data_IF_696346803146
#
_entry.id   IF_696346803146
#
_cell.length_a   1.000
_cell.length_b   1.000
_cell.length_c   1.000
_cell.angle_alpha   90.00
_cell.angle_beta   90.00
_cell.angle_gamma   90.00
#
_symmetry.space_group_name_H-M   'P 1'
#
loop_
_entity.id
_entity.type
_entity.pdbx_description
1 polymer ?
#
# COMPACT_ATOMS: atom_id res chain seq x y z
N UNK A 1 -19.98 19.55 -1.92
CA UNK A 1 -19.07 18.80 -1.95
C UNK A 1 -18.81 18.15 -3.25
N UNK A 2 -17.66 18.18 -3.49
CA UNK A 2 -17.22 17.17 -4.62
C UNK A 2 -16.90 15.40 -4.35
N UNK A 3 -17.89 14.47 -4.72
CA UNK A 3 -17.76 13.40 -4.19
C UNK A 3 -16.56 12.58 -4.53
N UNK A 4 -15.58 12.45 -3.72
CA UNK A 4 -14.47 11.58 -4.24
C UNK A 4 -14.60 10.36 -5.37
N UNK A 5 -14.52 10.03 -6.75
CA UNK A 5 -14.79 9.58 -7.62
C UNK A 5 -13.65 8.43 -7.69
N UNK A 6 -13.35 6.92 -7.21
CA UNK A 6 -13.42 5.68 -7.53
C UNK A 6 -13.41 5.01 -8.95
N UNK A 7 -12.82 4.47 -9.61
CA UNK A 7 -12.86 3.51 -10.42
C UNK A 7 -13.61 1.93 -10.29
N UNK A 8 -14.80 2.13 -10.50
CA UNK A 8 -15.05 0.85 -10.05
C UNK A 8 -15.59 -0.41 -10.99
N UNK A 9 -15.69 0.06 -11.96
CA UNK A 9 -15.66 -0.77 -13.36
C UNK A 9 -14.96 -0.45 -14.67
N UNK A 10 -14.74 -1.02 -15.54
CA UNK A 10 -13.91 -0.76 -17.18
C UNK A 10 -14.30 -2.36 -17.70
N UNK A 11 -15.51 -2.00 -18.61
CA UNK A 11 -16.07 -3.05 -19.50
C UNK A 11 -15.24 -2.64 -20.84
N UNK A 12 -14.61 -3.92 -21.50
CA UNK A 12 -13.92 -4.02 -23.11
C UNK A 12 -14.69 -4.22 -24.21
N UNK A 13 -14.40 -3.61 -25.31
CA UNK A 13 -15.54 -3.59 -26.74
C UNK A 13 -15.75 -5.26 -26.67
N UNK A 14 -14.98 -6.37 -25.96
CA UNK A 14 -15.77 -7.66 -26.50
C UNK A 14 -16.81 -7.70 -25.24
N UNK A 15 -17.34 -6.87 -24.34
CA UNK A 15 -17.99 -7.32 -23.00
C UNK A 15 -17.24 -7.58 -22.03
N UNK A 16 -16.03 -7.78 -21.71
CA UNK A 16 -15.19 -8.14 -20.42
C UNK A 16 -15.09 -7.03 -19.31
N UNK A 17 -15.43 -7.41 -18.22
CA UNK A 17 -15.09 -6.48 -16.72
C UNK A 17 -14.47 -6.44 -16.03
N UNK A 18 -13.67 -5.93 -15.77
CA UNK A 18 -12.76 -5.25 -14.89
C UNK A 18 -13.39 -4.62 -13.51
N UNK A 19 -13.87 -5.04 -12.19
CA UNK A 19 -14.70 -4.85 -11.53
C UNK A 19 -14.00 -4.55 -10.20
N UNK A 20 -13.86 -3.20 -9.49
CA UNK A 20 -13.01 -2.86 -8.65
C UNK A 20 -14.13 -2.47 -7.06
N UNK A 21 -13.77 -3.68 -5.84
CA UNK A 21 -14.04 -3.17 -4.80
C UNK A 21 -13.26 -2.47 -3.84
N UNK A 22 -13.89 -1.98 -2.62
CA UNK A 22 -13.39 -0.77 -2.16
C UNK A 22 -13.57 -1.20 -0.67
N UNK A 23 -12.76 -1.21 0.49
CA UNK A 23 -12.78 -1.32 2.18
C UNK A 23 -12.81 0.63 2.04
N UNK A 24 -14.14 0.78 2.88
CA UNK A 24 -13.96 2.29 3.67
C UNK A 24 -13.60 2.43 5.25
N UNK A 25 -12.46 2.78 5.57
CA UNK A 25 -12.30 2.58 7.07
C UNK A 25 -13.21 3.65 7.75
N UNK A 26 -13.53 3.84 8.79
CA UNK A 26 -14.37 4.82 9.53
C UNK A 26 -14.25 4.85 11.23
N UNK A 27 -13.87 5.98 11.65
CA UNK A 27 -13.52 6.34 12.69
C UNK A 27 -14.22 7.59 13.05
N UNK A 28 -14.77 7.41 14.39
CA UNK A 28 -15.58 8.66 15.53
C UNK A 28 -14.21 9.58 16.05
N UNK A 29 -13.91 10.68 15.58
CA UNK A 29 -12.75 11.72 15.72
C UNK A 29 -13.46 12.29 17.23
N UNK A 30 -12.67 12.28 18.19
CA UNK A 30 -13.43 12.69 19.78
C UNK A 30 -13.00 13.75 19.78
N UNK A 31 -14.20 15.23 20.36
CA UNK A 31 -14.33 16.53 20.28
C UNK A 31 -14.65 17.20 19.39
N UNK A 32 -14.48 16.62 17.73
CA UNK A 32 -14.96 17.14 16.70
C UNK A 32 -16.29 17.43 16.60
N UNK A 33 -16.94 16.70 16.77
CA UNK A 33 -18.88 16.61 16.60
C UNK A 33 -19.48 15.76 15.52
N UNK A 34 -18.09 15.44 14.25
CA UNK A 34 -18.46 14.67 12.88
C UNK A 34 -17.36 13.59 12.77
N UNK A 35 -17.91 12.92 11.81
CA UNK A 35 -17.32 11.73 11.62
C UNK A 35 -16.46 12.57 9.96
N UNK A 36 -15.27 12.18 10.21
CA UNK A 36 -14.36 12.62 9.04
C UNK A 36 -14.27 11.27 7.77
N UNK A 37 -14.17 11.82 6.70
CA UNK A 37 -14.39 10.29 5.50
C UNK A 37 -12.79 10.36 5.05
N UNK A 38 -12.12 9.63 4.63
CA UNK A 38 -11.95 8.54 5.14
C UNK A 38 -10.44 7.98 4.29
N UNK A 39 -9.82 6.48 4.52
CA UNK A 39 -9.22 6.26 3.32
C UNK A 39 -9.81 5.08 2.86
N UNK A 40 -9.67 5.03 1.31
CA UNK A 40 -10.79 4.29 0.52
C UNK A 40 -9.15 3.58 0.03
N UNK A 41 -9.64 2.54 0.19
CA UNK A 41 -8.47 1.12 0.03
C UNK A 41 -8.83 -0.06 -1.20
N UNK A 42 -8.29 -0.17 -2.33
CA UNK A 42 -8.80 -1.51 -3.32
C UNK A 42 -9.26 -2.84 -2.57
N UNK A 43 -10.15 -3.65 -2.33
CA UNK A 43 -10.24 -4.89 -1.77
C UNK A 43 -9.75 -5.90 -2.44
N UNK A 44 -10.49 -5.64 -3.98
CA UNK A 44 -10.48 -6.66 -4.96
C UNK A 44 -10.24 -6.11 -6.04
N UNK A 45 -9.98 -7.04 -7.02
CA UNK A 45 -9.88 -6.35 -8.65
C UNK A 45 -10.38 -7.85 -9.40
N UNK A 46 -11.64 -7.71 -9.72
CA UNK A 46 -12.10 -9.36 -10.00
C UNK A 46 -12.60 -8.86 -11.44
N UNK A 47 -12.24 -9.86 -12.58
CA UNK A 47 -11.70 -10.08 -13.75
C UNK A 47 -13.92 -10.90 -14.38
N UNK A 48 -14.29 -10.63 -15.32
CA UNK A 48 -15.49 -11.34 -15.47
C UNK A 48 -15.60 -11.82 -17.30
N UNK A 49 -14.97 -12.80 -17.55
CA UNK A 49 -15.59 -13.17 -18.98
C UNK A 49 -16.67 -12.74 -19.52
N UNK A 50 -16.68 -12.15 -21.07
CA UNK A 50 -18.18 -11.67 -21.39
C UNK A 50 -19.18 -12.96 -21.23
N UNK A 51 -20.52 -12.19 -20.84
CA UNK A 51 -21.52 -13.34 -20.00
C UNK A 51 -21.27 -13.77 -18.73
N UNK A 52 -20.12 -13.81 -17.84
CA UNK A 52 -19.78 -14.74 -17.06
C UNK A 52 -20.68 -13.71 -15.80
N UNK A 53 -21.24 -14.21 -15.01
CA UNK A 53 -21.79 -13.67 -13.39
C UNK A 53 -21.05 -14.05 -12.02
N UNK A 54 -20.16 -14.92 -12.52
CA UNK A 54 -18.62 -14.89 -11.37
C UNK A 54 -17.55 -14.66 -12.11
N UNK A 55 -16.88 -13.95 -11.18
CA UNK A 55 -15.35 -13.60 -11.93
C UNK A 55 -14.57 -15.14 -12.09
N UNK A 56 -13.92 -14.78 -12.70
CA UNK A 56 -12.87 -15.91 -13.56
C UNK A 56 -11.75 -15.74 -12.84
N UNK A 57 -11.21 -14.69 -12.34
CA UNK A 57 -9.95 -14.09 -11.74
C UNK A 57 -10.24 -12.79 -11.16
N UNK A 58 -9.40 -12.88 -9.62
CA UNK A 58 -9.33 -11.70 -8.71
C UNK A 58 -7.77 -11.43 -8.01
N UNK A 59 -7.79 -10.18 -8.01
CA UNK A 59 -6.59 -9.96 -7.18
C UNK A 59 -7.41 -8.92 -6.06
N UNK A 60 -6.45 -9.78 -4.87
CA UNK A 60 -7.25 -9.80 -3.58
C UNK A 60 -6.08 -9.12 -2.86
N UNK A 61 -6.26 -7.75 -2.18
CA UNK A 61 -5.75 -7.33 -1.76
C UNK A 61 -5.60 -7.22 -0.22
N UNK A 62 -4.58 -7.36 0.42
CA UNK A 62 -4.49 -7.77 2.09
C UNK A 62 -3.84 -7.05 2.55
N UNK A 63 -4.70 -6.77 3.95
CA UNK A 63 -4.27 -5.44 4.54
C UNK A 63 -4.07 -5.81 6.06
N UNK A 64 -3.32 -5.19 7.14
CA UNK A 64 -2.51 -5.81 8.58
C UNK A 64 -3.22 -4.30 9.41
N UNK A 65 -3.88 -4.46 10.21
CA UNK A 65 -4.00 -3.40 11.06
C UNK A 65 -2.90 -2.92 11.32
N UNK A 66 -2.65 -1.88 11.30
CA UNK A 66 -1.67 -0.96 12.35
C UNK A 66 -2.22 0.16 13.65
N UNK A 67 -2.25 -0.46 14.56
CA UNK A 67 -2.27 1.00 15.52
C UNK A 67 -1.30 1.56 15.22
N UNK A 68 -1.76 3.07 15.20
CA UNK A 68 -0.01 4.18 14.81
C UNK A 68 -0.22 4.75 15.88
N UNK A 69 0.50 3.20 17.09
CA UNK A 69 0.93 3.48 18.27
C UNK A 69 2.60 4.06 18.55
N UNK A 70 2.54 3.57 16.99
CA UNK A 70 3.88 4.47 16.81
C UNK A 70 4.85 5.45 17.05
N UNK A 71 3.34 6.57 16.90
CA UNK A 71 3.87 8.18 17.23
C UNK A 71 3.58 8.57 18.88
N UNK A 72 4.16 8.06 19.86
CA UNK A 72 3.89 8.19 21.25
C UNK A 72 3.60 10.10 21.48
N UNK A 73 3.51 11.08 20.42
CA UNK A 73 3.40 12.17 20.93
C UNK A 73 2.25 12.89 20.74
N UNK A 74 1.14 12.29 20.11
CA UNK A 74 -0.04 12.99 19.22
C UNK A 74 -1.04 12.75 20.53
N UNK A 75 -1.69 13.92 21.20
CA UNK A 75 -2.96 12.93 21.36
C UNK A 75 -3.94 12.64 20.26
N UNK A 76 -4.12 11.23 20.28
CA UNK A 76 -5.03 10.67 19.05
C UNK A 76 -6.51 11.11 18.66
N UNK A 77 -6.88 12.21 19.67
CA UNK A 77 -8.31 12.54 19.85
C UNK A 77 -8.38 13.81 18.39
N UNK A 78 -7.32 14.83 18.53
CA UNK A 78 -7.24 16.28 17.86
C UNK A 78 -6.63 16.27 16.40
N UNK A 79 -5.76 14.88 15.81
CA UNK A 79 -5.80 14.71 14.81
C UNK A 79 -6.66 14.56 13.54
N UNK A 80 -6.81 15.60 13.10
CA UNK A 80 -7.99 15.71 12.09
C UNK A 80 -7.61 15.26 10.79
N UNK A 81 -6.02 14.91 10.82
CA UNK A 81 -5.58 15.04 9.06
C UNK A 81 -5.51 13.31 8.49
N UNK A 82 -6.04 12.88 7.98
CA UNK A 82 -6.31 11.27 7.28
C UNK A 82 -5.55 10.60 7.88
N UNK A 83 -6.34 9.31 8.61
CA UNK A 83 -6.04 8.08 9.50
C UNK A 83 -5.91 6.55 8.61
N UNK A 84 -4.78 6.17 8.02
CA UNK A 84 -4.90 4.81 7.79
C UNK A 84 -4.48 3.74 8.55
N UNK A 85 -5.55 3.11 9.12
CA UNK A 85 -4.97 2.01 10.36
C UNK A 85 -4.55 0.70 9.73
N UNK A 86 -4.51 0.74 8.33
CA UNK A 86 -4.47 -0.40 7.42
C UNK A 86 -3.30 -0.47 6.61
N UNK A 87 -2.07 -1.36 6.32
CA UNK A 87 -1.01 -1.83 5.58
C UNK A 87 -1.13 -2.66 4.48
N UNK A 88 -1.45 -1.96 3.43
CA UNK A 88 -1.11 -3.25 2.26
C UNK A 88 -0.25 -4.08 2.70
N UNK A 89 -0.38 -5.31 2.65
CA UNK A 89 1.01 -6.33 3.33
C UNK A 89 1.05 -7.62 2.57
N UNK A 90 -0.39 -7.72 1.15
CA UNK A 90 -0.62 -8.65 0.19
C UNK A 90 -1.24 -8.14 -0.97
N UNK A 91 -0.65 -8.85 -1.92
CA UNK A 91 -1.50 -8.97 -3.41
C UNK A 91 -1.87 -10.20 -3.88
N UNK A 92 -2.74 -10.69 -3.75
CA UNK A 92 -2.78 -12.01 -4.15
C UNK A 92 -3.69 -12.25 -5.16
N UNK A 93 -3.04 -12.97 -5.93
CA UNK A 93 -3.35 -12.94 -7.80
C UNK A 93 -4.41 -14.77 -7.42
N UNK A 94 -5.59 -14.65 -7.88
CA UNK A 94 -6.83 -15.94 -8.06
C UNK A 94 -7.41 -16.74 -8.77
N UNK A 95 -7.32 -17.81 -9.38
CA UNK A 95 -7.67 -17.69 -10.42
C UNK A 95 -8.98 -18.69 -10.11
N UNK A 96 -9.84 -18.68 -10.89
CA UNK A 96 -11.30 -19.81 -10.67
C UNK A 96 -11.02 -21.20 -11.10
N UNK A 97 -10.91 -22.67 -10.47
CA UNK A 97 -10.80 -23.17 -10.79
C UNK A 97 -12.27 -23.60 -11.66
N UNK A 98 -12.01 -24.06 -12.97
CA UNK A 98 -13.65 -25.09 -13.52
C UNK A 98 -14.06 -26.10 -13.17
N UNK A 99 -13.30 -27.27 -12.26
CA UNK A 99 -13.78 -27.96 -11.88
C UNK A 99 -14.49 -27.95 -10.45
N UNK A 100 -14.00 -26.87 -9.63
CA UNK A 100 -14.85 -26.90 -8.28
C UNK A 100 -15.61 -25.67 -8.23
N UNK A 101 -15.43 -24.27 -9.09
CA UNK A 101 -15.47 -23.07 -8.67
C UNK A 101 -14.98 -22.60 -7.37
N UNK A 102 -13.88 -23.16 -7.28
CA UNK A 102 -13.08 -22.27 -5.98
C UNK A 102 -12.11 -20.98 -6.64
N UNK A 103 -11.83 -20.57 -6.21
CA UNK A 103 -10.44 -19.59 -6.02
C UNK A 103 -9.36 -20.12 -5.45
N UNK A 104 -8.39 -20.38 -6.22
CA UNK A 104 -6.86 -20.67 -6.27
C UNK A 104 -5.59 -19.62 -6.24
N UNK A 105 -5.05 -19.71 -5.23
CA UNK A 105 -3.66 -18.62 -5.46
C UNK A 105 -2.89 -19.44 -6.75
N UNK A 106 -3.19 -18.47 -7.94
CA UNK A 106 -1.69 -18.66 -8.87
C UNK A 106 -0.33 -17.67 -8.32
N UNK A 107 -0.95 -16.44 -7.69
CA UNK A 107 0.42 -16.08 -7.36
C UNK A 107 0.37 -14.79 -6.13
N UNK A 108 1.19 -14.90 -5.16
CA UNK A 108 1.23 -13.81 -4.09
C UNK A 108 2.27 -12.93 -4.12
N UNK A 109 2.46 -11.78 -3.87
CA UNK A 109 2.84 -10.75 -3.61
C UNK A 109 3.05 -10.40 -1.80
N UNK A 110 4.50 -10.52 -0.94
CA UNK A 110 4.33 -10.36 0.47
C UNK A 110 5.14 -8.58 0.30
N UNK A 111 4.90 -8.14 0.87
CA UNK A 111 5.07 -5.99 0.61
C UNK A 111 5.97 -5.95 2.23
N UNK A 112 7.25 -6.38 2.46
CA UNK A 112 8.00 -5.63 3.75
C UNK A 112 8.29 -3.84 4.22
N UNK A 113 8.00 -3.74 4.85
CA UNK A 113 7.40 -2.16 5.29
C UNK A 113 8.59 -1.87 6.95
N UNK A 114 9.32 -0.81 6.55
CA UNK A 114 10.22 -0.15 7.95
C UNK A 114 10.14 0.81 8.12
N UNK A 115 10.42 1.43 9.09
CA UNK A 115 10.15 2.92 9.46
C UNK A 115 11.30 3.82 9.64
N UNK A 116 11.70 4.74 9.28
CA UNK A 116 12.61 5.85 9.80
C UNK A 116 12.14 6.78 10.53
N UNK A 117 12.66 6.71 11.99
CA UNK A 117 12.22 7.59 12.75
C UNK A 117 13.38 9.22 13.24
N UNK A 118 12.56 9.99 13.28
CA UNK A 118 13.58 11.58 12.88
C UNK A 118 13.22 11.98 14.61
N UNK A 119 14.73 12.36 15.02
CA UNK A 119 15.52 12.89 16.13
C UNK A 119 14.31 14.41 15.75
N UNK A 120 13.78 14.52 17.06
CA UNK A 120 13.62 16.22 17.07
C UNK A 120 12.16 16.01 18.45
N UNK A 121 11.83 17.28 18.68
CA UNK A 121 10.40 17.45 19.61
C UNK A 121 9.08 17.10 19.22
N UNK A 122 9.16 16.51 18.03
CA UNK A 122 7.72 16.33 17.28
C UNK A 122 7.73 14.37 16.88
N UNK A 123 9.25 13.76 16.89
CA UNK A 123 9.09 12.59 16.75
C UNK A 123 8.25 11.77 15.76
N UNK A 124 8.54 12.48 14.51
CA UNK A 124 8.05 12.44 13.25
C UNK A 124 8.36 10.87 12.48
N UNK A 125 7.26 9.99 11.91
CA UNK A 125 7.99 8.70 11.01
C UNK A 125 7.96 8.94 9.98
N UNK A 126 8.41 8.37 8.71
CA UNK A 126 8.36 7.84 7.36
C UNK A 126 8.48 6.33 6.96
N UNK A 127 7.51 5.85 6.75
CA UNK A 127 7.19 4.57 6.32
C UNK A 127 8.05 4.22 5.11
N UNK A 128 8.66 3.54 4.54
CA UNK A 128 8.97 2.65 3.66
C UNK A 128 9.24 1.44 2.95
N UNK A 129 8.14 0.75 1.57
CA UNK A 129 8.15 -0.66 1.51
C UNK A 129 10.04 -1.10 1.42
N UNK A 130 10.38 -1.93 2.20
CA UNK A 130 11.92 -2.54 1.66
C UNK A 130 12.06 -3.69 0.71
N UNK A 131 10.90 -4.37 0.81
CA UNK A 131 10.33 -5.68 -0.03
C UNK A 131 9.77 -6.02 -0.63
N UNK A 132 9.64 -6.86 -1.94
CA UNK A 132 8.16 -7.31 -2.58
C UNK A 132 9.00 -8.85 -2.95
N UNK A 133 8.34 -9.73 -2.36
CA UNK A 133 8.18 -11.04 -2.05
C UNK A 133 7.26 -11.50 -2.79
N UNK A 134 7.85 -12.10 -4.56
CA UNK A 134 6.82 -13.26 -5.26
C UNK A 134 7.04 -14.48 -4.68
N UNK A 135 5.50 -14.93 -4.72
CA UNK A 135 5.85 -16.90 -4.60
C UNK A 135 4.41 -16.86 -5.71
N UNK A 136 5.16 -18.61 -6.24
CA UNK A 136 4.00 -19.41 -6.83
C UNK A 136 3.04 -20.20 -6.37
N UNK A 137 1.98 -20.89 -7.05
CA UNK A 137 0.98 -21.82 -7.08
C UNK A 137 1.69 -22.69 -5.74
N UNK A 138 2.55 -22.86 -5.80
CA UNK A 138 3.45 -24.45 -4.78
C UNK A 138 3.89 -23.40 -3.51
N UNK A 139 4.07 -22.58 -3.33
CA UNK A 139 4.60 -21.52 -2.12
C UNK A 139 6.10 -21.12 -2.50
N UNK A 140 6.42 -21.73 -3.34
CA UNK A 140 8.42 -21.27 -3.62
C UNK A 140 7.93 -19.55 -4.01
N UNK A 141 9.39 -19.26 -3.00
CA UNK A 141 8.75 -17.46 -3.29
C UNK A 141 10.59 -17.52 -4.23
N UNK A 142 9.97 -16.81 -5.07
CA UNK A 142 11.38 -16.00 -6.19
C UNK A 142 12.59 -15.02 -4.64
N UNK A 143 13.63 -14.34 -5.52
CA UNK A 143 14.11 -13.77 -4.55
C UNK A 143 13.81 -12.42 -4.22
N UNK A 144 13.50 -11.39 -3.06
CA UNK A 144 12.84 -10.48 -3.15
C UNK A 144 13.09 -9.24 -3.91
N UNK A 145 12.55 -8.82 -4.20
CA UNK A 145 13.21 -6.93 -4.99
C UNK A 145 13.08 -6.76 -3.92
N UNK A 146 14.45 -5.88 -3.51
CA UNK A 146 14.42 -5.00 -2.32
C UNK A 146 14.90 -3.72 -2.62
N UNK A 147 14.51 -2.72 -1.55
CA UNK A 147 14.27 -1.11 -2.10
C UNK A 147 15.59 -0.47 -0.42
N UNK A 148 16.18 0.37 -1.15
CA UNK A 148 16.80 1.14 0.01
C UNK A 148 16.60 2.40 -0.28
N UNK A 149 16.88 3.84 0.74
CA UNK A 149 16.42 4.77 0.69
C UNK A 149 17.70 5.45 1.33
N UNK A 150 17.44 6.59 1.06
CA UNK A 150 18.61 7.79 1.30
C UNK A 150 17.72 8.44 2.15
N UNK A 151 18.07 9.47 3.51
CA UNK A 151 17.31 10.24 3.97
C UNK A 151 18.33 11.48 3.72
N UNK A 152 17.47 12.09 3.36
CA UNK A 152 17.95 13.74 3.02
C UNK A 152 18.62 14.61 4.25
N UNK A 153 18.04 14.18 5.20
CA UNK A 153 18.27 14.76 6.44
C UNK A 153 19.40 14.34 7.33
N UNK A 154 20.04 13.22 6.88
CA UNK A 154 21.07 12.58 7.42
C UNK A 154 22.34 13.54 6.75
N UNK A 155 22.70 14.20 6.08
CA UNK A 155 23.59 15.34 5.54
C UNK A 155 23.59 16.52 6.58
N UNK A 156 22.23 16.76 7.35
CA UNK A 156 22.03 17.81 8.36
C UNK A 156 21.09 17.47 8.80
N UNK A 157 21.34 16.70 10.27
CA UNK A 157 20.73 16.77 11.42
C UNK A 157 19.45 17.84 11.92
N UNK A 158 18.68 18.02 11.92
CA UNK A 158 17.57 19.01 12.45
C UNK A 158 18.32 19.35 13.69
N UNK A 159 19.28 19.77 14.31
CA UNK A 159 19.68 20.64 15.65
C UNK A 159 19.12 21.60 16.05
N UNK A 160 17.81 21.86 16.71
CA UNK A 160 17.64 23.30 17.35
C UNK A 160 16.45 23.96 16.73
N UNK A 161 15.43 23.46 16.90
CA UNK A 161 14.02 24.65 16.53
C UNK A 161 14.03 25.29 15.31
N UNK A 162 14.07 24.51 14.02
CA UNK A 162 14.34 25.35 12.72
C UNK A 162 13.01 25.21 12.32
N UNK A 163 12.48 26.01 12.33
CA UNK A 163 11.48 26.91 11.43
C UNK A 163 11.43 27.05 9.94
N UNK A 164 11.85 26.70 9.31
CA UNK A 164 11.62 26.50 7.73
C UNK A 164 11.67 25.09 7.18
N UNK A 165 10.19 24.48 6.55
CA UNK A 165 10.34 24.20 5.52
C UNK A 165 11.33 22.60 4.73
N UNK A 166 12.08 22.20 5.35
CA UNK A 166 13.21 20.57 5.40
C UNK A 166 12.04 19.57 6.04
N UNK A 167 11.09 19.16 5.48
CA UNK A 167 10.09 18.37 5.57
C UNK A 167 11.39 17.04 5.43
N UNK A 168 11.25 15.72 6.10
CA UNK A 168 12.24 14.87 6.56
C UNK A 168 11.29 14.26 4.75
N UNK A 169 12.50 13.76 4.01
CA UNK A 169 12.43 13.35 2.73
C UNK A 169 13.06 11.77 2.33
N UNK A 170 12.68 11.00 1.61
CA UNK A 170 13.25 9.79 1.57
C UNK A 170 13.45 9.75 -0.17
N UNK A 171 14.43 9.93 -1.06
CA UNK A 171 15.11 9.17 -1.83
C UNK A 171 15.32 7.72 -2.07
N UNK A 172 14.69 7.38 -3.06
CA UNK A 172 14.91 5.66 -3.26
C UNK A 172 16.07 5.64 -3.89
N UNK A 173 17.34 4.99 -3.35
CA UNK A 173 18.91 4.74 -3.79
C UNK A 173 19.09 4.07 -4.75
N UNK A 174 18.62 2.67 -5.01
CA UNK A 174 18.38 1.86 -6.29
C UNK A 174 17.11 1.32 -6.52
N UNK A 175 17.34 1.41 -7.87
CA UNK A 175 15.59 0.45 -8.42
C UNK A 175 15.57 -0.64 -8.43
N UNK A 176 14.68 -1.36 -7.83
CA UNK A 176 14.75 -2.34 -7.32
C UNK A 176 15.30 -3.72 -7.92
N UNK A 177 16.19 -4.09 -7.07
CA UNK A 177 16.94 -5.84 -8.08
C UNK A 177 15.97 -6.85 -7.31
N UNK A 178 16.14 -7.86 -8.03
CA UNK A 178 15.93 -9.08 -8.14
C UNK A 178 16.57 -10.22 -8.01
N UNK A 179 17.54 -9.67 -7.85
CA UNK A 179 18.55 -10.59 -7.67
C UNK A 179 19.10 -11.41 -9.00
N UNK A 180 18.57 -10.94 -9.71
CA UNK A 180 19.38 -11.30 -11.25
C UNK A 180 20.48 -9.99 -12.21
N UNK A 181 20.58 -9.29 -11.39
CA UNK A 181 21.65 -8.30 -11.35
C UNK A 181 21.07 -7.26 -12.09
N UNK A 182 21.50 -5.98 -11.60
CA UNK A 182 21.42 -4.68 -12.46
C UNK A 182 21.27 -4.91 -14.31
N UNK A 183 20.12 -4.56 -15.01
CA UNK A 183 20.31 -4.45 -16.21
C UNK A 183 21.27 -2.92 -16.46
N UNK A 184 23.22 -3.17 -16.65
CA UNK A 184 23.86 -2.19 -16.82
C UNK A 184 23.46 -1.28 -17.92
N UNK A 185 23.34 -0.05 -17.54
CA UNK A 185 22.86 1.11 -18.42
C UNK A 185 21.69 1.61 -18.52
N UNK A 186 21.47 2.76 -17.72
CA UNK A 186 20.57 3.60 -18.11
C UNK A 186 21.08 5.17 -17.74
N UNK A 187 21.91 5.91 -18.65
CA UNK A 187 22.48 6.71 -18.21
C UNK A 187 21.76 8.42 -17.56
N UNK A 188 22.12 8.92 -16.72
CA UNK A 188 21.86 10.14 -16.48
C UNK A 188 21.28 11.10 -17.46
#
# INVERSE_FOLDING_TARGET
MLREAHLTSIIDTLGNEARITYIHQRRAVDGAGCQYDHAIEPEHIQYFAAGSQTPNAQVVFGYTNRPDTDLDFFPKANLVYYFNWHRLDSITMQARRTTTGAFETVRRYLLAHDYDTFSGSQSKSIMRLTSITESGTDGTALPAWTFAYERQDAANPIVGGATSAARPNLNVLTQATNGQGIAAGLPA
#
